data_IF_930099831452
#
_entry.id   IF_930099831452
#
_cell.length_a   1.000
_cell.length_b   1.000
_cell.length_c   1.000
_cell.angle_alpha   90.00
_cell.angle_beta   90.00
_cell.angle_gamma   90.00
#
_symmetry.space_group_name_H-M   'P 1'
#
loop_
_entity.id
_entity.type
_entity.pdbx_description
1 polymer ?
#
# COMPACT_ATOMS: atom_id res chain seq x y z
N UNK A 1 56.45 30.71 -8.06
CA UNK A 1 55.19 29.77 -7.63
C UNK A 1 54.30 30.51 -8.80
N UNK A 2 53.81 30.02 -9.96
CA UNK A 2 52.92 31.23 -10.50
C UNK A 2 51.58 30.22 -10.35
N UNK A 3 50.61 31.60 -10.00
CA UNK A 3 49.36 31.11 -9.82
C UNK A 3 48.30 31.66 -11.42
N UNK A 4 48.18 30.33 -12.04
CA UNK A 4 47.01 30.73 -13.26
C UNK A 4 45.82 31.38 -13.03
N UNK A 5 45.61 32.18 -12.94
CA UNK A 5 44.42 32.53 -13.04
C UNK A 5 43.41 32.32 -14.52
N UNK A 6 42.81 31.35 -14.83
CA UNK A 6 42.02 30.86 -15.49
C UNK A 6 40.14 31.58 -15.57
N UNK A 7 40.69 32.46 -16.51
CA UNK A 7 39.23 33.58 -16.64
C UNK A 7 38.29 32.95 -17.61
N UNK A 8 36.87 32.24 -17.31
CA UNK A 8 36.12 31.80 -18.52
C UNK A 8 35.40 32.89 -19.11
N UNK A 9 36.00 33.70 -20.31
CA UNK A 9 35.06 34.46 -21.47
C UNK A 9 33.81 33.45 -21.29
N UNK A 10 32.48 34.17 -21.00
CA UNK A 10 31.16 33.67 -21.38
C UNK A 10 31.31 35.10 -22.70
N UNK A 11 30.87 34.48 -23.85
CA UNK A 11 30.90 34.82 -25.03
C UNK A 11 29.25 35.43 -25.14
N UNK A 12 28.80 36.89 -24.97
CA UNK A 12 27.66 37.55 -24.99
C UNK A 12 27.25 37.09 -27.02
N UNK A 13 26.25 36.01 -26.83
CA UNK A 13 25.47 35.96 -28.28
C UNK A 13 24.51 37.07 -28.04
N UNK A 14 24.03 37.77 -29.43
CA UNK A 14 23.61 38.99 -29.55
C UNK A 14 21.70 38.59 -29.44
N UNK A 15 21.53 39.05 -28.92
CA UNK A 15 20.08 39.25 -28.89
C UNK A 15 19.38 39.70 -30.30
N UNK A 16 19.16 38.97 -31.31
CA UNK A 16 18.19 39.64 -32.39
C UNK A 16 16.39 40.16 -31.55
N UNK A 17 16.57 41.20 -32.25
CA UNK A 17 15.40 41.69 -31.85
C UNK A 17 14.33 40.99 -32.37
N UNK A 18 13.31 40.17 -31.93
CA UNK A 18 11.80 39.29 -32.85
C UNK A 18 10.86 40.38 -32.14
N UNK A 19 10.20 41.06 -32.86
CA UNK A 19 9.19 41.78 -32.77
C UNK A 19 8.12 40.88 -32.65
N UNK A 20 6.83 41.39 -31.54
CA UNK A 20 5.65 40.84 -31.54
C UNK A 20 5.20 41.35 -32.85
N UNK A 21 4.17 40.17 -33.14
CA UNK A 21 3.28 40.37 -34.18
C UNK A 21 2.17 40.77 -33.71
N UNK A 22 1.49 41.92 -34.60
CA UNK A 22 0.39 42.49 -34.28
C UNK A 22 -0.63 41.88 -34.15
N UNK A 23 -1.85 42.57 -33.07
CA UNK A 23 -3.11 41.84 -32.63
C UNK A 23 -4.12 41.09 -33.92
N UNK A 24 -4.29 40.24 -34.18
CA UNK A 24 -5.23 39.88 -35.08
C UNK A 24 -7.18 40.34 -35.09
N UNK A 25 -7.14 41.04 -36.17
CA UNK A 25 -8.86 41.66 -36.20
C UNK A 25 -9.66 40.31 -35.57
N UNK A 26 -10.61 40.63 -34.87
CA UNK A 26 -11.65 39.56 -34.03
C UNK A 26 -12.89 39.69 -35.35
N UNK A 27 -12.42 38.79 -35.56
CA UNK A 27 -13.98 38.38 -36.36
C UNK A 27 -15.36 38.50 -35.38
N UNK A 28 -16.28 38.91 -36.44
CA UNK A 28 -17.29 38.67 -35.72
C UNK A 28 -18.22 37.34 -35.58
N UNK A 29 -18.26 36.88 -34.78
CA UNK A 29 -19.17 35.77 -34.52
C UNK A 29 -20.95 35.63 -34.16
N UNK A 30 -21.46 35.41 -34.95
CA UNK A 30 -22.72 35.71 -34.62
C UNK A 30 -23.74 35.31 -33.99
N UNK A 31 -24.70 35.76 -33.14
CA UNK A 31 -25.63 35.56 -31.98
C UNK A 31 -26.38 34.49 -32.28
N UNK A 32 -26.31 33.68 -32.10
CA UNK A 32 -27.65 33.10 -31.52
C UNK A 32 -28.86 33.40 -31.08
N UNK A 33 -29.95 33.23 -31.67
CA UNK A 33 -30.86 34.09 -31.42
C UNK A 33 -32.32 33.73 -30.41
N UNK A 34 -31.97 34.60 -29.51
CA UNK A 34 -33.70 34.51 -28.20
C UNK A 34 -34.90 33.73 -28.90
N UNK A 35 -35.51 32.72 -29.10
CA UNK A 35 -36.54 32.72 -28.84
C UNK A 35 -37.09 32.25 -27.44
N UNK A 36 -38.13 33.45 -27.14
CA UNK A 36 -39.39 33.53 -26.22
C UNK A 36 -40.27 32.45 -26.56
N UNK A 37 -41.35 31.73 -25.89
CA UNK A 37 -42.84 31.57 -26.90
C UNK A 37 -43.45 31.03 -24.75
N UNK A 38 -43.84 32.20 -24.28
CA UNK A 38 -44.84 31.97 -23.50
C UNK A 38 -45.88 30.86 -23.37
N UNK A 39 -46.27 29.75 -22.67
CA UNK A 39 -47.51 30.20 -21.59
C UNK A 39 -48.45 29.27 -21.48
N UNK A 40 -49.09 29.10 -20.73
CA UNK A 40 -50.33 28.35 -20.59
C UNK A 40 -51.25 27.22 -20.29
N UNK A 41 -51.20 26.58 -18.91
CA UNK A 41 -52.00 25.35 -19.02
C UNK A 41 -52.18 24.62 -17.17
N UNK A 42 -52.49 25.09 -16.32
CA UNK A 42 -53.40 24.85 -15.55
C UNK A 42 -53.75 23.24 -15.46
N UNK A 43 -53.48 22.16 -15.17
CA UNK A 43 -55.11 21.19 -14.21
C UNK A 43 -54.49 19.70 -13.45
N UNK A 44 -54.97 19.53 -12.43
CA UNK A 44 -55.28 18.54 -11.89
C UNK A 44 -54.26 17.14 -11.52
N UNK A 45 -54.58 17.07 -10.50
CA UNK A 45 -54.63 15.72 -9.66
C UNK A 45 -55.48 14.71 -9.97
N UNK A 46 -55.47 13.62 -9.90
CA UNK A 46 -55.41 12.85 -8.77
C UNK A 46 -54.27 11.98 -8.56
N UNK A 47 -54.22 11.55 -7.18
CA UNK A 47 -53.07 9.58 -6.24
C UNK A 47 -53.87 8.70 -7.02
N UNK A 48 -53.03 7.84 -7.24
CA UNK A 48 -53.82 6.43 -7.26
C UNK A 48 -52.09 5.53 -6.75
N UNK A 49 -52.06 5.19 -5.66
CA UNK A 49 -52.38 4.01 -4.77
C UNK A 49 -52.54 2.56 -5.77
N UNK A 50 -51.29 1.80 -5.74
CA UNK A 50 -51.45 0.45 -5.82
C UNK A 50 -50.83 -0.09 -5.06
N UNK A 51 -51.14 -1.24 -4.05
CA UNK A 51 -50.70 -1.72 -3.37
C UNK A 51 -50.05 -3.07 -4.32
N UNK A 52 -48.73 -3.33 -4.00
CA UNK A 52 -47.78 -4.54 -4.40
C UNK A 52 -47.47 -5.36 -3.74
N UNK A 53 -48.47 -6.34 -3.09
CA UNK A 53 -48.43 -7.25 -2.46
C UNK A 53 -46.95 -8.10 -2.88
N UNK A 54 -46.12 -8.24 -1.53
CA UNK A 54 -44.57 -8.85 -1.66
C UNK A 54 -45.25 -10.24 -1.16
N UNK A 55 -45.45 -11.16 -1.98
CA UNK A 55 -45.87 -12.66 -1.90
C UNK A 55 -44.70 -13.27 -0.87
N UNK A 56 -44.61 -13.73 0.16
CA UNK A 56 -43.79 -14.44 1.25
C UNK A 56 -43.89 -16.06 0.34
N UNK A 57 -42.60 -16.16 -0.48
CA UNK A 57 -42.66 -17.13 -1.00
C UNK A 57 -41.63 -17.81 0.18
N UNK A 58 -41.68 -19.00 1.21
CA UNK A 58 -41.78 -19.86 1.61
C UNK A 58 -40.30 -20.75 1.16
N UNK A 59 -39.37 -20.40 1.05
CA UNK A 59 -38.29 -21.51 0.37
C UNK A 59 -38.07 -22.38 1.37
N UNK A 60 -38.49 -23.55 1.19
CA UNK A 60 -38.32 -24.73 1.87
C UNK A 60 -36.74 -25.12 2.08
N UNK A 61 -36.03 -24.89 2.62
CA UNK A 61 -33.81 -25.17 2.49
C UNK A 61 -34.05 -26.57 3.08
N UNK A 62 -34.26 -27.55 2.16
CA UNK A 62 -33.97 -28.89 1.95
C UNK A 62 -32.31 -29.17 2.92
N UNK A 63 -32.09 -29.99 3.80
CA UNK A 63 -30.73 -29.75 4.51
C UNK A 63 -30.33 -30.90 4.07
N UNK A 64 -29.76 -30.62 3.16
CA UNK A 64 -28.51 -31.08 1.80
C UNK A 64 -27.49 -31.72 2.57
N UNK A 65 -27.08 -33.42 3.15
CA UNK A 65 -26.29 -33.74 3.94
C UNK A 65 -24.90 -33.19 3.59
N UNK A 66 -23.93 -32.63 4.01
CA UNK A 66 -22.77 -31.99 3.70
C UNK A 66 -21.77 -33.50 3.24
N UNK A 67 -22.01 -34.32 2.29
CA UNK A 67 -20.89 -35.38 1.77
C UNK A 67 -19.90 -34.35 1.82
N UNK A 68 -19.01 -35.54 2.80
CA UNK A 68 -17.07 -34.82 3.02
C UNK A 68 -16.97 -34.95 2.09
N UNK A 69 -15.86 -34.09 1.10
CA UNK A 69 -14.86 -34.28 0.45
C UNK A 69 -13.96 -35.01 0.57
N UNK A 70 -14.06 -36.20 -0.11
CA UNK A 70 -12.60 -37.84 0.23
C UNK A 70 -11.61 -36.92 -0.95
N UNK A 71 -10.55 -36.60 -0.01
CA UNK A 71 -9.54 -35.81 -0.90
C UNK A 71 -8.66 -37.20 -0.84
N UNK A 72 -8.87 -37.34 -1.96
CA UNK A 72 -7.97 -38.49 -3.14
C UNK A 72 -6.71 -37.92 -3.03
N UNK A 73 -5.76 -38.12 -2.46
CA UNK A 73 -4.18 -37.40 -2.75
C UNK A 73 -3.23 -38.23 -3.49
N UNK A 74 -4.26 -39.00 -4.38
CA UNK A 74 -3.50 -40.25 -5.19
C UNK A 74 -3.21 -38.86 -6.65
N UNK A 75 -2.17 -38.50 -7.07
CA UNK A 75 -1.50 -37.80 -7.56
C UNK A 75 -1.52 -39.45 -8.86
N UNK A 76 -2.18 -39.35 -10.28
CA UNK A 76 -1.92 -40.15 -11.05
C UNK A 76 -0.19 -40.20 -11.74
N UNK A 77 0.19 -41.64 -11.45
CA UNK A 77 1.51 -41.91 -11.83
C UNK A 77 2.11 -41.08 -13.19
N UNK A 78 0.82 -41.36 -14.04
CA UNK A 78 1.30 -41.10 -15.54
C UNK A 78 1.69 -39.21 -15.65
N UNK A 79 0.74 -38.43 -14.73
CA UNK A 79 1.04 -36.95 -14.35
C UNK A 79 2.22 -36.63 -13.80
N UNK A 80 3.08 -37.60 -13.11
CA UNK A 80 4.02 -37.20 -12.71
C UNK A 80 5.04 -37.33 -13.54
N UNK A 81 5.10 -38.58 -14.22
CA UNK A 81 6.04 -38.86 -15.24
C UNK A 81 6.05 -37.98 -16.34
N UNK A 82 4.91 -37.68 -16.78
CA UNK A 82 4.94 -36.34 -17.89
C UNK A 82 5.41 -35.02 -17.24
N UNK A 83 5.26 -34.26 -16.01
CA UNK A 83 5.98 -33.44 -15.85
C UNK A 83 7.12 -34.08 -15.06
N UNK A 84 7.86 -34.67 -14.72
CA UNK A 84 9.62 -35.24 -15.10
C UNK A 84 10.01 -34.88 -16.21
N UNK A 85 8.77 -35.75 -17.26
CA UNK A 85 10.09 -35.75 -18.51
C UNK A 85 10.09 -34.25 -19.47
N UNK A 86 8.71 -33.42 -19.05
CA UNK A 86 8.59 -32.04 -19.36
C UNK A 86 10.07 -31.18 -18.31
N UNK A 87 10.20 -31.68 -17.28
CA UNK A 87 11.42 -30.75 -16.19
C UNK A 87 12.64 -31.02 -17.05
N UNK A 88 13.12 -32.20 -17.39
CA UNK A 88 14.10 -32.69 -17.96
C UNK A 88 14.41 -32.55 -19.52
N UNK A 89 13.13 -32.06 -19.98
CA UNK A 89 13.45 -31.57 -21.26
C UNK A 89 13.84 -29.60 -21.08
N UNK A 90 13.59 -29.41 -19.69
CA UNK A 90 13.82 -27.34 -19.92
C UNK A 90 15.15 -28.14 -19.14
N UNK A 91 16.03 -29.02 -18.21
CA UNK A 91 16.84 -29.08 -18.46
C UNK A 91 18.13 -29.27 -19.14
N UNK A 92 17.87 -30.15 -20.04
CA UNK A 92 18.49 -29.69 -21.49
C UNK A 92 18.89 -29.04 -21.94
N UNK A 93 18.83 -27.35 -22.10
CA UNK A 93 18.56 -26.23 -22.63
C UNK A 93 19.45 -25.62 -21.87
N UNK A 94 19.41 -25.69 -19.99
CA UNK A 94 20.45 -25.44 -19.58
C UNK A 94 21.91 -25.36 -19.86
N UNK A 95 21.95 -26.37 -19.91
CA UNK A 95 23.61 -26.76 -20.05
C UNK A 95 24.64 -26.15 -21.31
N UNK A 96 23.89 -25.59 -22.39
CA UNK A 96 24.66 -24.43 -23.49
C UNK A 96 25.12 -23.22 -22.50
N UNK A 97 26.81 -23.72 -22.33
CA UNK A 97 28.10 -22.92 -21.70
C UNK A 97 27.34 -21.34 -22.51
N UNK A 98 27.19 -20.50 -21.64
CA UNK A 98 26.59 -19.05 -22.42
C UNK A 98 28.35 -18.97 -22.61
N UNK A 99 28.26 -18.43 -23.81
CA UNK A 99 29.27 -17.70 -24.04
C UNK A 99 29.41 -16.30 -23.79
N UNK A 100 30.25 -15.49 -23.38
CA UNK A 100 30.00 -14.23 -23.17
C UNK A 100 30.24 -13.65 -23.87
N UNK A 101 29.64 -12.79 -24.67
CA UNK A 101 30.17 -11.83 -25.94
C UNK A 101 31.44 -10.93 -25.21
N UNK A 102 32.43 -10.61 -26.26
CA UNK A 102 33.77 -10.18 -26.42
C UNK A 102 33.22 -8.28 -25.15
N UNK A 103 34.14 -8.15 -24.44
CA UNK A 103 33.66 -7.05 -24.26
C UNK A 103 34.28 -6.43 -24.86
N UNK A 104 33.28 -4.53 -25.15
CA UNK A 104 33.57 -3.85 -25.78
C UNK A 104 34.05 -2.43 -25.18
N UNK A 105 35.35 -2.04 -24.53
CA UNK A 105 35.65 -1.24 -24.01
C UNK A 105 34.82 0.20 -24.44
N UNK A 106 34.75 0.55 -23.24
CA UNK A 106 33.70 2.16 -23.06
C UNK A 106 32.07 1.65 -23.31
N UNK A 107 31.96 0.81 -23.07
CA UNK A 107 30.66 0.14 -23.14
C UNK A 107 30.28 -0.04 -21.64
N UNK A 108 29.29 1.00 -22.10
CA UNK A 108 28.63 1.14 -20.50
C UNK A 108 27.11 0.58 -20.60
N UNK A 109 26.73 -0.62 -19.95
CA UNK A 109 24.98 -0.75 -19.98
C UNK A 109 24.47 0.07 -19.46
N UNK A 110 23.30 0.55 -19.61
CA UNK A 110 22.22 1.32 -19.26
C UNK A 110 21.25 0.40 -18.04
N UNK A 111 21.53 0.99 -16.78
CA UNK A 111 20.81 -0.47 -16.16
C UNK A 111 19.42 -0.29 -16.52
N UNK A 112 18.66 0.99 -17.27
CA UNK A 112 17.11 0.99 -17.94
C UNK A 112 17.54 -0.04 -19.04
N UNK A 113 18.37 -0.79 -19.76
CA UNK A 113 18.06 -1.59 -20.44
C UNK A 113 18.09 -3.62 -20.22
N UNK A 114 18.00 -3.40 -18.80
CA UNK A 114 17.88 -4.99 -18.51
C UNK A 114 16.52 -5.03 -18.56
N UNK A 115 16.28 -6.54 -19.27
CA UNK A 115 15.32 -7.06 -19.76
C UNK A 115 14.34 -7.17 -18.22
N UNK A 116 12.90 -6.23 -18.17
CA UNK A 116 11.76 -6.51 -17.51
C UNK A 116 11.22 -7.63 -17.28
N UNK A 117 10.61 -8.48 -16.28
CA UNK A 117 10.21 -9.55 -16.55
C UNK A 117 8.84 -9.58 -17.39
N UNK A 118 8.83 -10.71 -17.67
CA UNK A 118 7.58 -11.11 -18.80
C UNK A 118 6.42 -10.86 -18.16
N UNK A 119 5.87 -11.44 -16.74
CA UNK A 119 4.90 -11.21 -15.79
C UNK A 119 4.46 -9.09 -15.61
N UNK A 120 5.93 -8.47 -15.93
CA UNK A 120 5.49 -7.01 -15.23
C UNK A 120 5.33 -6.45 -17.11
N UNK A 121 5.76 -6.75 -17.91
CA UNK A 121 5.60 -6.72 -19.38
C UNK A 121 4.12 -6.25 -19.69
N UNK A 122 3.79 -7.76 -19.44
CA UNK A 122 2.29 -8.16 -19.41
C UNK A 122 1.14 -7.39 -18.94
N UNK A 123 1.54 -6.89 -17.61
CA UNK A 123 0.78 -6.00 -16.82
C UNK A 123 1.04 -5.07 -17.49
N UNK A 124 1.71 -4.31 -17.81
CA UNK A 124 1.76 -3.13 -18.69
C UNK A 124 1.17 -3.28 -19.54
N UNK A 125 1.31 -4.29 -20.85
CA UNK A 125 0.43 -4.45 -22.42
C UNK A 125 -1.27 -4.64 -21.82
N UNK A 126 -1.64 -5.06 -20.25
CA UNK A 126 -2.90 -5.20 -19.87
C UNK A 126 -3.46 -3.47 -19.48
N UNK A 127 -2.47 -2.56 -19.20
CA UNK A 127 -2.82 -1.18 -18.61
C UNK A 127 -2.99 -1.61 -17.19
N UNK A 128 -2.88 -2.53 -16.28
CA UNK A 128 -2.80 -2.83 -14.74
C UNK A 128 -1.93 -1.86 -14.28
N UNK A 129 -2.40 -1.33 -13.12
CA UNK A 129 -1.29 -0.86 -12.14
C UNK A 129 -0.11 -2.13 -11.57
N UNK A 130 1.31 -1.37 -11.61
CA UNK A 130 2.41 -1.73 -11.60
C UNK A 130 2.74 -0.63 -10.48
N UNK A 131 3.40 -1.13 -9.16
CA UNK A 131 3.91 -0.76 -8.22
C UNK A 131 5.83 -0.39 -8.55
N UNK A 132 6.25 0.42 -8.55
CA UNK A 132 7.33 0.72 -8.89
C UNK A 132 8.68 -0.46 -8.39
N UNK A 133 8.47 -0.38 -7.02
CA UNK A 133 9.47 -1.16 -6.26
C UNK A 133 9.55 -2.63 -7.25
N UNK A 134 8.52 -3.00 -7.88
CA UNK A 134 8.43 -4.29 -8.23
C UNK A 134 8.72 -4.36 -9.80
N UNK A 135 9.20 -2.68 -10.34
CA UNK A 135 9.49 -2.55 -11.58
C UNK A 135 11.17 -2.42 -11.54
N UNK A 136 11.24 -1.66 -10.30
CA UNK A 136 12.75 -1.68 -10.25
C UNK A 136 13.75 -3.25 -9.64
N UNK A 137 12.44 -4.13 -9.01
CA UNK A 137 13.27 -5.15 -8.15
C UNK A 137 13.09 -6.37 -9.61
N UNK A 138 12.49 -6.33 -10.44
CA UNK A 138 12.48 -7.43 -11.41
C UNK A 138 13.70 -7.01 -12.02
N UNK A 139 14.05 -5.72 -12.81
CA UNK A 139 15.67 -5.53 -13.08
C UNK A 139 16.42 -5.89 -12.22
N UNK A 140 16.41 -5.51 -11.05
CA UNK A 140 17.96 -6.31 -10.00
C UNK A 140 18.08 -7.63 -9.85
N UNK A 141 17.29 -8.13 -9.85
CA UNK A 141 16.87 -9.66 -9.53
C UNK A 141 16.82 -10.64 -10.28
N UNK A 142 16.57 -10.04 -12.24
CA UNK A 142 16.38 -11.03 -13.13
C UNK A 142 15.26 -11.60 -12.93
N UNK A 143 14.44 -11.84 -14.84
CA UNK A 143 13.36 -11.87 -14.54
C UNK A 143 12.61 -12.97 -14.36
N UNK A 144 13.05 -13.93 -14.05
CA UNK A 144 13.12 -15.20 -13.56
C UNK A 144 12.66 -15.54 -11.78
N UNK A 145 12.56 -14.67 -10.99
CA UNK A 145 12.07 -14.21 -9.51
C UNK A 145 10.45 -14.32 -9.53
N UNK A 146 9.53 -13.88 -10.77
CA UNK A 146 8.08 -13.46 -10.62
C UNK A 146 6.88 -14.21 -10.53
N UNK A 147 7.36 -15.68 -10.46
CA UNK A 147 6.34 -16.77 -9.95
C UNK A 147 5.53 -16.68 -8.48
N UNK A 148 5.73 -15.55 -7.99
CA UNK A 148 4.45 -15.46 -6.59
C UNK A 148 3.17 -16.31 -6.40
N UNK A 149 3.18 -17.36 -6.64
CA UNK A 149 1.64 -18.10 -6.27
C UNK A 149 1.34 -17.49 -4.80
N UNK A 150 -0.12 -17.75 -4.30
CA UNK A 150 -0.35 -17.89 -3.18
C UNK A 150 -1.45 -19.25 -2.76
N UNK A 151 -0.72 -20.29 -2.48
CA UNK A 151 -1.82 -21.65 -2.13
C UNK A 151 -3.23 -21.04 -1.06
N UNK A 152 -4.39 -20.97 -1.41
CA UNK A 152 -5.28 -20.85 -0.78
C UNK A 152 -5.82 -22.21 0.17
N UNK A 153 -6.36 -21.96 1.14
CA UNK A 153 -6.71 -23.15 2.22
C UNK A 153 -8.03 -24.24 1.30
N UNK A 154 -8.88 -23.42 0.54
CA UNK A 154 -9.27 -24.22 -0.15
C UNK A 154 -8.33 -25.07 -1.19
N UNK A 155 -7.11 -24.90 -1.38
CA UNK A 155 -6.23 -25.57 -2.36
C UNK A 155 -6.01 -25.14 -3.62
N UNK A 156 -6.74 -23.58 -3.93
CA UNK A 156 -6.74 -22.85 -5.14
C UNK A 156 -5.48 -22.53 -4.65
N UNK A 157 -4.58 -22.76 -6.42
CA UNK A 157 -3.76 -21.51 -6.84
C UNK A 157 -3.69 -20.12 -7.26
N UNK A 158 -3.37 -18.77 -6.32
CA UNK A 158 -3.75 -17.72 -7.17
C UNK A 158 -2.36 -16.99 -7.21
N UNK A 159 -2.48 -16.81 -8.47
CA UNK A 159 -1.23 -15.57 -8.66
C UNK A 159 -1.60 -14.55 -7.66
N UNK A 160 -0.56 -14.28 -7.11
CA UNK A 160 -0.05 -13.20 -5.87
C UNK A 160 -0.32 -11.80 -6.63
N UNK A 161 -0.93 -11.08 -5.88
CA UNK A 161 -0.88 -9.40 -6.80
C UNK A 161 0.50 -9.06 -6.63
N UNK A 162 1.10 -7.65 -7.49
CA UNK A 162 1.96 -7.06 -6.88
C UNK A 162 2.19 -6.84 -5.43
N UNK A 163 3.27 -6.57 -4.95
CA UNK A 163 3.33 -6.21 -3.78
C UNK A 163 2.82 -4.36 -3.56
N UNK A 164 2.32 -3.89 -2.77
CA UNK A 164 3.09 -2.35 -3.07
C UNK A 164 3.91 -2.03 -1.67
N UNK A 165 4.48 -2.88 -1.22
CA UNK A 165 5.54 -2.43 0.19
C UNK A 165 6.48 -1.98 0.00
N UNK A 166 7.28 -0.56 0.11
CA UNK A 166 7.92 0.32 -0.04
C UNK A 166 7.68 1.03 -1.62
N UNK A 167 6.36 1.40 -1.35
CA UNK A 167 5.89 2.07 -2.81
C UNK A 167 5.61 3.28 -2.20
N UNK A 168 5.81 3.66 -1.25
CA UNK A 168 5.37 5.34 -0.61
C UNK A 168 6.88 5.84 0.38
N UNK A 169 7.58 4.54 0.80
CA UNK A 169 8.88 4.98 1.42
C UNK A 169 10.00 4.81 0.37
N UNK A 170 9.98 4.48 -1.06
CA UNK A 170 10.81 4.45 -2.53
C UNK A 170 11.86 5.84 -1.85
N UNK A 171 13.04 5.33 -2.71
CA UNK A 171 14.62 7.05 -2.54
C UNK A 171 13.91 7.91 -4.09
N UNK A 172 14.16 8.91 -3.58
CA UNK A 172 14.01 9.67 -4.94
C UNK A 172 14.79 8.84 -6.06
N UNK A 173 16.10 9.16 -6.33
CA UNK A 173 16.58 8.21 -7.06
C UNK A 173 15.67 7.07 -8.00
N UNK A 174 15.56 6.40 -7.17
CA UNK A 174 14.86 4.92 -7.33
C UNK A 174 13.53 5.28 -8.10
N UNK A 175 12.60 6.41 -7.55
CA UNK A 175 11.68 6.39 -8.20
C UNK A 175 11.61 7.19 -9.60
N UNK A 176 12.96 7.83 -9.89
CA UNK A 176 12.94 8.08 -11.22
C UNK A 176 13.17 7.34 -12.16
N UNK A 177 14.11 6.24 -11.48
CA UNK A 177 14.20 4.93 -12.62
C UNK A 177 13.46 4.41 -12.89
N UNK A 178 12.53 3.94 -12.06
CA UNK A 178 11.38 3.02 -12.04
C UNK A 178 10.31 4.25 -12.92
N UNK A 179 10.15 5.13 -12.42
CA UNK A 179 9.15 5.86 -13.88
C UNK A 179 9.43 6.30 -15.01
N UNK A 180 10.93 6.75 -15.30
CA UNK A 180 11.46 6.38 -16.66
C UNK A 180 11.07 4.99 -17.37
N UNK A 181 11.03 4.06 -16.52
CA UNK A 181 11.08 2.53 -16.70
C UNK A 181 10.01 2.42 -17.18
N UNK A 182 8.81 2.81 -16.27
CA UNK A 182 7.28 2.66 -16.96
C UNK A 182 6.82 3.33 -18.05
N UNK A 183 7.34 4.93 -18.32
CA UNK A 183 7.52 5.11 -19.52
C UNK A 183 7.82 5.07 -20.66
N UNK A 184 8.66 3.96 -20.86
CA UNK A 184 9.53 3.29 -21.74
C UNK A 184 8.38 2.00 -21.99
N UNK A 185 8.22 1.71 -20.74
CA UNK A 185 6.88 0.16 -21.15
C UNK A 185 5.91 0.51 -21.32
N UNK A 186 5.00 1.95 -21.05
CA UNK A 186 3.79 2.56 -21.85
C UNK A 186 3.75 2.98 -22.89
N UNK A 187 4.84 3.77 -23.40
CA UNK A 187 5.35 4.08 -24.52
C UNK A 187 5.01 2.93 -25.37
N UNK A 188 6.23 1.60 -25.33
CA UNK A 188 6.45 0.42 -26.25
C UNK A 188 4.69 -0.59 -26.57
N UNK A 189 3.49 -0.08 -25.50
CA UNK A 189 2.70 -1.24 -25.11
C UNK A 189 1.66 0.12 -25.59
N UNK A 190 1.09 1.54 -25.66
CA UNK A 190 0.22 2.09 -25.45
C UNK A 190 0.52 3.42 -26.33
N UNK A 191 1.68 3.20 -26.99
CA UNK A 191 2.25 4.35 -28.02
C UNK A 191 1.95 5.43 -27.19
N UNK A 192 2.68 6.20 -28.51
CA UNK A 192 3.50 7.69 -27.72
C UNK A 192 2.64 8.95 -27.28
N UNK A 193 1.43 9.22 -27.18
CA UNK A 193 0.07 9.78 -26.03
C UNK A 193 0.27 9.55 -25.05
N UNK A 194 -0.29 8.23 -24.50
CA UNK A 194 -0.05 7.62 -23.24
C UNK A 194 1.08 7.39 -22.59
N UNK A 195 2.71 6.94 -23.48
CA UNK A 195 4.04 7.71 -22.95
C UNK A 195 4.32 9.33 -22.23
N UNK A 196 3.63 10.05 -23.50
CA UNK A 196 3.80 11.54 -22.99
C UNK A 196 2.78 11.54 -21.64
N UNK A 197 1.88 11.56 -21.62
CA UNK A 197 0.68 11.79 -20.64
C UNK A 197 1.23 11.73 -19.29
N UNK A 198 1.59 10.01 -19.58
CA UNK A 198 2.48 9.53 -18.39
C UNK A 198 3.60 10.13 -17.72
N UNK A 199 4.28 10.75 -18.76
CA UNK A 199 5.82 11.39 -18.65
C UNK A 199 5.31 12.88 -17.83
N UNK A 200 4.21 13.27 -18.71
CA UNK A 200 3.94 14.64 -17.74
C UNK A 200 3.42 14.59 -16.51
N UNK A 201 2.64 13.39 -16.18
CA UNK A 201 2.74 13.38 -14.82
C UNK A 201 3.65 13.08 -13.81
N UNK A 202 4.55 12.38 -14.27
CA UNK A 202 5.74 12.37 -13.10
C UNK A 202 6.41 13.91 -13.28
N UNK A 203 6.52 14.43 -13.73
CA UNK A 203 6.71 15.76 -13.61
C UNK A 203 5.53 16.98 -12.67
N UNK A 204 4.81 16.20 -12.98
CA UNK A 204 3.69 17.24 -11.82
C UNK A 204 4.24 16.49 -10.33
N UNK A 205 4.27 15.20 -10.43
CA UNK A 205 4.75 14.80 -9.20
C UNK A 205 5.86 14.84 -8.55
N UNK A 206 7.02 15.11 -9.22
CA UNK A 206 8.50 16.02 -9.27
C UNK A 206 8.12 17.46 -8.54
N UNK A 207 7.30 18.42 -9.06
CA UNK A 207 6.79 19.72 -8.70
C UNK A 207 6.20 19.42 -7.29
N UNK A 208 5.36 18.40 -7.06
CA UNK A 208 4.82 18.13 -5.87
C UNK A 208 5.55 17.82 -4.94
N UNK A 209 6.85 16.75 -5.37
CA UNK A 209 7.55 16.37 -4.30
C UNK A 209 8.17 17.64 -3.39
N UNK A 210 8.62 18.22 -4.56
CA UNK A 210 9.74 19.94 -4.40
C UNK A 210 8.65 20.64 -3.33
N UNK A 211 7.21 20.85 -3.70
CA UNK A 211 6.44 22.09 -2.86
C UNK A 211 5.22 21.44 -1.68
N UNK A 212 5.05 20.14 -1.87
CA UNK A 212 4.42 19.82 -0.63
C UNK A 212 5.15 18.30 0.10
N UNK A 213 6.09 17.91 -0.22
CA UNK A 213 6.95 16.63 0.56
C UNK A 213 7.11 15.79 -0.18
N UNK A 214 7.53 14.80 -0.01
CA UNK A 214 7.57 13.18 -0.86
C UNK A 214 6.77 12.78 -0.19
N UNK A 215 6.18 12.31 0.66
CA UNK A 215 4.71 11.96 1.09
C UNK A 215 3.60 11.65 0.62
N UNK A 216 3.39 13.48 -0.02
CA UNK A 216 1.98 13.50 -0.28
C UNK A 216 2.62 13.31 -1.79
N UNK A 217 3.65 13.47 -2.54
CA UNK A 217 3.59 13.51 -4.22
C UNK A 217 3.49 11.83 -4.29
N UNK A 218 3.91 11.07 -3.64
CA UNK A 218 4.22 9.58 -3.50
C UNK A 218 2.77 8.98 -3.62
N UNK A 219 2.34 9.52 -2.37
CA UNK A 219 0.50 8.91 -2.41
C UNK A 219 0.25 9.51 -3.56
N UNK A 220 0.00 10.80 -4.14
CA UNK A 220 -0.71 11.40 -5.02
C UNK A 220 -0.42 10.32 -6.45
N UNK A 221 1.13 10.17 -7.08
CA UNK A 221 1.64 9.02 -7.39
C UNK A 221 0.80 7.92 -7.71
N UNK A 222 0.56 6.94 -6.50
CA UNK A 222 0.05 5.63 -6.32
C UNK A 222 -1.64 6.01 -6.92
N UNK A 223 -2.45 7.02 -6.22
CA UNK A 223 -3.63 7.20 -6.83
C UNK A 223 -3.80 7.44 -8.27
N UNK A 224 -3.29 8.57 -8.78
CA UNK A 224 -3.27 8.41 -10.27
C UNK A 224 -3.41 7.84 -10.82
N UNK A 225 -2.25 6.74 -11.05
CA UNK A 225 -1.99 5.72 -11.62
C UNK A 225 -3.13 4.37 -11.38
N UNK A 226 -3.20 4.31 -10.11
CA UNK A 226 -4.52 3.63 -9.62
C UNK A 226 -5.79 3.70 -10.65
N UNK A 227 -5.85 5.22 -10.49
CA UNK A 227 -7.03 5.22 -11.44
C UNK A 227 -7.01 5.21 -12.67
N UNK A 228 -6.16 5.83 -13.95
CA UNK A 228 -5.78 5.30 -14.91
C UNK A 228 -6.19 3.96 -14.93
N UNK A 229 -5.73 3.05 -14.05
CA UNK A 229 -5.65 1.46 -14.55
C UNK A 229 -7.35 0.99 -14.13
N UNK A 230 -8.17 1.51 -13.71
CA UNK A 230 -9.43 1.12 -13.34
C UNK A 230 -10.17 1.95 -14.38
N UNK A 231 -9.74 3.52 -14.96
CA UNK A 231 -10.48 4.19 -15.99
C UNK A 231 -9.38 4.58 -16.80
N UNK A 232 -9.31 4.04 -18.26
CA UNK A 232 -8.93 4.10 -19.31
C UNK A 232 -8.74 5.28 -19.95
N UNK A 233 -10.04 5.99 -19.99
CA UNK A 233 -10.42 7.64 -20.16
C UNK A 233 -9.80 8.43 -19.28
N UNK A 234 -9.46 8.30 -18.08
CA UNK A 234 -8.54 9.19 -17.25
C UNK A 234 -7.30 9.93 -17.69
N UNK A 235 -7.59 11.40 -17.44
CA UNK A 235 -6.36 12.08 -18.09
C UNK A 235 -4.99 12.35 -16.92
N UNK A 236 -4.02 11.81 -17.04
CA UNK A 236 -3.07 11.48 -16.16
C UNK A 236 -2.33 12.91 -16.31
N UNK A 237 -2.14 12.84 -17.65
CA UNK A 237 -0.73 14.66 -17.91
C UNK A 237 -1.12 15.82 -16.97
N UNK A 238 -2.48 15.70 -16.43
CA UNK A 238 -2.35 17.41 -15.28
C UNK A 238 -2.75 17.01 -14.31
N UNK A 239 -2.51 18.25 -13.36
CA UNK A 239 -2.44 18.02 -11.99
C UNK A 239 -4.02 17.99 -11.73
N UNK A 240 -4.62 16.94 -10.74
CA UNK A 240 -5.78 16.61 -10.46
C UNK A 240 -6.06 17.65 -8.80
N UNK A 241 -6.23 18.85 -8.50
CA UNK A 241 -5.86 19.37 -7.42
C UNK A 241 -7.24 19.03 -6.35
N UNK A 242 -8.29 18.67 -6.79
CA UNK A 242 -9.11 18.00 -5.73
C UNK A 242 -8.44 16.62 -5.27
N UNK A 243 -7.81 15.19 -6.02
CA UNK A 243 -6.81 14.40 -5.04
C UNK A 243 -6.12 15.12 -4.41
N UNK A 244 -5.37 16.13 -4.83
CA UNK A 244 -4.09 16.40 -3.74
C UNK A 244 -4.81 17.28 -2.92
N UNK A 245 -5.64 17.97 -2.82
CA UNK A 245 -6.71 18.40 -1.45
C UNK A 245 -6.86 17.16 -0.92
N UNK A 246 -7.50 16.29 -1.38
CA UNK A 246 -7.62 14.92 -0.34
C UNK A 246 -6.50 14.27 0.28
N UNK A 247 -5.37 14.04 -0.21
CA UNK A 247 -4.26 13.67 0.35
C UNK A 247 -3.49 14.52 1.26
N UNK A 248 -3.75 15.92 1.17
CA UNK A 248 -3.00 16.94 2.23
C UNK A 248 -3.87 17.09 3.27
N UNK A 249 -5.00 17.03 3.05
CA UNK A 249 -6.09 17.37 4.18
C UNK A 249 -6.01 15.44 5.36
N UNK A 250 -5.82 14.46 4.51
CA UNK A 250 -5.69 13.36 5.07
C UNK A 250 -4.31 12.91 5.78
N UNK A 251 -3.60 13.57 5.28
CA UNK A 251 -2.23 13.93 6.26
C UNK A 251 -1.88 14.80 7.24
N UNK A 252 -2.55 16.05 6.61
CA UNK A 252 -2.54 17.00 7.71
C UNK A 252 -3.61 16.47 9.12
N UNK A 253 -4.72 15.61 9.13
CA UNK A 253 -5.41 14.63 10.11
C UNK A 253 -4.25 14.11 10.93
N UNK A 254 -4.06 13.41 10.42
CA UNK A 254 -2.87 12.16 10.46
C UNK A 254 -1.87 12.28 11.63
N UNK A 255 -1.34 13.95 11.31
CA UNK A 255 -0.32 15.01 11.50
C UNK A 255 -1.06 15.57 12.87
N UNK A 256 -2.11 16.22 12.72
CA UNK A 256 -2.52 16.51 14.49
C UNK A 256 -3.01 15.56 15.32
N UNK A 257 -3.04 14.04 14.66
CA UNK A 257 -3.63 13.11 15.84
C UNK A 257 -2.36 12.62 16.41
N UNK A 258 -1.46 12.82 15.95
CA UNK A 258 0.07 12.49 16.61
C UNK A 258 0.85 13.52 17.49
N UNK A 259 0.20 14.67 17.17
CA UNK A 259 0.90 15.70 17.93
C UNK A 259 -0.04 16.26 19.39
N UNK A 260 -0.97 15.40 19.31
CA UNK A 260 -2.04 15.80 20.33
C UNK A 260 -1.40 15.29 21.68
N UNK A 261 0.46 15.37 21.95
CA UNK A 261 0.64 15.16 23.25
C UNK A 261 0.00 15.89 24.54
N UNK A 262 -0.34 15.25 25.29
CA UNK A 262 -0.91 15.72 26.42
C UNK A 262 -0.26 17.04 27.04
N UNK A 263 0.13 17.87 27.45
CA UNK A 263 0.54 18.80 28.29
C UNK A 263 0.02 18.03 29.73
N UNK A 264 0.53 16.80 29.84
CA UNK A 264 0.32 16.29 31.05
C UNK A 264 1.74 16.52 32.02
N UNK A 265 1.43 17.89 32.68
CA UNK A 265 1.86 18.25 33.49
C UNK A 265 3.09 17.70 34.39
N UNK A 266 3.99 17.65 34.31
CA UNK A 266 5.19 16.37 34.69
C UNK A 266 5.11 16.61 36.44
N UNK A 267 4.80 15.35 37.08
CA UNK A 267 4.68 15.70 38.57
C UNK A 267 6.56 15.70 38.79
N UNK A 268 7.37 16.84 40.03
CA UNK A 268 8.61 16.61 39.80
C UNK A 268 9.36 15.47 40.62
N UNK A 269 10.25 15.04 40.19
CA UNK A 269 10.92 13.76 40.17
C UNK A 269 11.45 13.86 41.27
N UNK A 270 11.14 12.96 42.30
CA UNK A 270 12.16 12.54 43.26
C UNK A 270 13.21 11.58 42.80
N UNK A 271 14.06 12.12 43.11
CA UNK A 271 15.64 11.43 43.19
C UNK A 271 15.78 10.26 43.55
N UNK A 272 15.82 8.95 43.25
CA UNK A 272 16.54 7.81 43.79
C UNK A 272 17.95 7.55 43.24
N UNK A 273 18.33 7.08 44.31
CA UNK A 273 20.03 6.93 44.17
C UNK A 273 20.29 5.91 43.41
N UNK A 274 21.33 5.54 43.07
CA UNK A 274 22.68 4.62 42.85
C UNK A 274 22.83 3.26 43.72
N UNK A 275 22.59 2.43 43.34
CA UNK A 275 23.09 1.24 43.76
C UNK A 275 23.93 0.42 42.75
N UNK A 276 25.39 0.64 43.04
CA UNK A 276 26.16 -0.69 42.99
C UNK A 276 26.33 -1.77 42.10
N UNK A 277 27.18 -1.90 41.32
CA UNK A 277 28.00 -2.80 40.88
C UNK A 277 27.59 -4.23 41.50
N UNK A 278 27.89 -5.19 40.72
CA UNK A 278 28.11 -6.52 41.15
C UNK A 278 28.29 -6.81 39.70
N UNK A 279 29.89 -7.36 39.48
CA UNK A 279 30.57 -8.21 38.34
C UNK A 279 30.24 -9.98 38.44
N UNK A 280 30.34 -10.38 37.23
CA UNK A 280 29.65 -11.84 37.19
C UNK A 280 30.23 -11.99 35.88
N UNK A 281 31.28 -12.04 35.48
CA UNK A 281 31.81 -13.49 34.18
C UNK A 281 30.85 -14.56 33.78
N UNK A 282 30.05 -14.59 32.88
CA UNK A 282 29.90 -15.73 32.35
C UNK A 282 29.34 -15.33 30.05
N UNK A 283 29.69 -16.18 29.65
CA UNK A 283 30.07 -15.99 28.14
C UNK A 283 28.83 -16.20 27.21
N UNK A 284 29.92 -14.80 26.11
CA UNK A 284 28.27 -14.41 25.27
C UNK A 284 27.94 -15.86 24.50
N UNK A 285 26.40 -16.59 24.63
CA UNK A 285 25.78 -16.55 23.55
C UNK A 285 25.24 -15.57 22.82
N UNK A 286 25.29 -15.90 21.45
CA UNK A 286 25.04 -15.20 20.48
C UNK A 286 23.65 -14.66 20.39
N UNK A 287 22.94 -13.90 21.11
CA UNK A 287 22.01 -13.31 21.34
C UNK A 287 21.62 -12.79 19.95
N UNK A 288 20.68 -13.46 19.43
CA UNK A 288 19.78 -12.72 18.50
C UNK A 288 19.21 -11.32 18.61
N UNK A 289 19.87 -10.23 17.72
CA UNK A 289 19.65 -9.09 17.63
C UNK A 289 18.16 -9.11 17.88
N UNK A 290 17.52 -7.72 19.52
CA UNK A 290 16.67 -7.25 19.38
C UNK A 290 16.24 -6.57 17.76
N UNK A 291 14.78 -7.13 17.25
CA UNK A 291 14.68 -6.56 16.06
C UNK A 291 13.91 -5.11 16.71
N UNK A 292 14.82 -3.93 16.17
CA UNK A 292 14.91 -2.71 16.61
C UNK A 292 13.54 -1.94 15.86
N UNK A 293 12.63 -2.16 16.19
CA UNK A 293 11.46 -1.89 15.22
C UNK A 293 11.56 0.31 15.35
N UNK A 294 12.17 0.44 15.34
CA UNK A 294 12.52 2.09 14.78
C UNK A 294 11.64 2.94 14.26
N UNK A 295 10.47 2.10 13.26
CA UNK A 295 9.57 3.01 13.37
C UNK A 295 8.94 4.57 14.14
N UNK A 296 9.87 5.28 13.63
CA UNK A 296 9.55 6.43 14.99
C UNK A 296 8.52 7.52 14.71
N UNK A 297 7.57 6.74 13.95
CA UNK A 297 6.05 7.51 13.81
C UNK A 297 4.83 6.68 14.26
N UNK A 298 5.02 5.90 14.81
CA UNK A 298 4.30 5.10 15.05
C UNK A 298 4.08 5.31 17.06
N UNK A 299 2.71 5.85 17.21
CA UNK A 299 2.19 5.82 19.03
C UNK A 299 2.43 4.96 19.56
N UNK A 300 3.02 5.45 20.56
CA UNK A 300 3.78 4.46 21.72
C UNK A 300 2.54 3.35 22.02
N UNK A 301 3.34 1.73 21.66
CA UNK A 301 2.13 0.42 21.84
C UNK A 301 1.50 0.49 23.10
N UNK A 302 0.26 0.21 22.71
CA UNK A 302 -1.00 0.41 23.64
C UNK A 302 -1.24 -1.07 24.11
N UNK A 303 -0.84 -1.11 25.36
CA UNK A 303 -1.21 -2.52 26.32
C UNK A 303 -2.48 -3.31 25.93
N UNK A 304 -3.08 -3.52 25.12
CA UNK A 304 -4.73 -4.47 24.91
C UNK A 304 -4.80 -5.23 26.40
N UNK A 305 -4.50 -5.44 26.96
CA UNK A 305 -4.45 -6.11 28.33
C UNK A 305 -5.15 -4.63 29.69
N UNK A 306 -4.69 -3.69 29.52
CA UNK A 306 -4.70 -2.65 30.74
C UNK A 306 -5.66 -1.26 29.92
N UNK A 307 -5.31 -0.97 28.52
CA UNK A 307 -5.46 0.11 28.14
C UNK A 307 -4.53 1.12 28.17
N UNK A 308 -3.51 0.99 29.13
CA UNK A 308 -2.30 2.19 29.24
C UNK A 308 -1.35 1.76 27.75
N UNK A 309 -0.49 2.87 27.74
CA UNK A 309 0.79 2.89 26.64
C UNK A 309 1.56 2.34 27.47
N UNK A 310 3.37 2.04 26.64
CA UNK A 310 4.38 2.27 26.54
C UNK A 310 4.70 0.97 27.11
N UNK A 311 3.77 -0.09 27.47
CA UNK A 311 4.16 -1.36 27.35
C UNK A 311 3.21 -2.73 26.56
N UNK A 312 3.60 -4.20 26.88
CA UNK A 312 3.03 -4.82 25.78
C UNK A 312 2.17 -5.91 26.75
N UNK A 313 1.29 -6.60 26.56
CA UNK A 313 0.70 -7.20 27.70
C UNK A 313 1.24 -7.99 28.50
N UNK A 314 2.45 -9.06 27.61
CA UNK A 314 3.15 -9.75 29.03
C UNK A 314 3.94 -9.41 29.97
N UNK A 315 4.28 -8.07 29.63
CA UNK A 315 4.77 -6.84 30.52
C UNK A 315 4.12 -6.20 31.06
N UNK A 316 2.85 -6.25 31.74
CA UNK A 316 1.31 -5.82 32.13
C UNK A 316 1.37 -5.90 33.36
N UNK A 317 1.67 -5.24 34.41
CA UNK A 317 1.28 -5.31 35.81
C UNK A 317 0.60 -5.05 36.63
N UNK A 318 -0.79 -4.51 35.87
CA UNK A 318 -1.88 -3.90 36.14
C UNK A 318 -2.95 -5.48 36.26
N UNK A 319 -3.64 -5.19 37.27
CA UNK A 319 -4.68 -5.96 37.84
C UNK A 319 -6.39 -5.64 37.38
N UNK A 320 -6.13 -3.73 37.26
CA UNK A 320 -7.88 -3.66 36.24
C UNK A 320 -7.11 -2.82 35.19
N UNK A 321 -8.24 -2.95 34.17
CA UNK A 321 -8.01 -2.06 33.10
C UNK A 321 -8.27 -0.65 33.22
N UNK A 322 -8.41 0.28 32.29
CA UNK A 322 -8.37 1.42 32.77
C UNK A 322 -9.78 1.94 32.20
N UNK A 323 -10.89 0.56 31.75
CA UNK A 323 -12.53 0.99 32.00
C UNK A 323 -12.62 0.36 33.35
N UNK A 324 -11.91 0.11 34.27
CA UNK A 324 -12.22 -0.52 35.67
C UNK A 324 -12.44 -1.74 35.96
N UNK A 325 -12.62 -2.39 34.72
CA UNK A 325 -12.95 -4.05 35.11
C UNK A 325 -11.84 -4.89 34.81
N UNK A 326 -11.61 -5.93 35.50
CA UNK A 326 -10.46 -7.06 35.89
C UNK A 326 -10.04 -7.04 34.44
N UNK A 327 -8.24 -7.31 34.51
CA UNK A 327 -7.32 -7.29 33.31
C UNK A 327 -7.20 -8.91 32.81
N UNK A 328 -7.65 -8.93 31.69
CA UNK A 328 -7.46 -10.15 31.02
C UNK A 328 -6.19 -11.25 31.28
N UNK A 329 -6.79 -12.67 31.28
CA UNK A 329 -5.47 -13.06 31.71
C UNK A 329 -4.35 -13.68 30.83
N UNK A 330 -2.88 -14.06 30.98
CA UNK A 330 -2.16 -14.00 29.79
C UNK A 330 -2.30 -15.79 29.08
N UNK A 331 -2.58 -16.09 27.94
CA UNK A 331 -2.82 -16.90 28.10
C UNK A 331 -1.63 -18.14 28.05
N UNK A 332 -1.81 -19.29 28.74
CA UNK A 332 -0.62 -19.97 29.24
C UNK A 332 -0.55 -20.88 28.04
N UNK A 333 0.71 -20.94 27.72
CA UNK A 333 1.28 -22.17 26.48
C UNK A 333 1.02 -21.30 24.58
N UNK A 334 0.30 -19.98 24.97
CA UNK A 334 -0.03 -19.66 23.76
C UNK A 334 1.11 -19.59 22.69
N UNK A 335 1.58 -19.46 21.70
CA UNK A 335 2.59 -18.96 20.81
C UNK A 335 3.11 -17.79 20.56
N UNK A 336 2.59 -16.78 20.97
CA UNK A 336 2.86 -15.31 21.72
C UNK A 336 2.79 -15.20 23.41
N UNK A 337 3.46 -14.90 23.79
CA UNK A 337 3.42 -14.07 25.23
C UNK A 337 2.50 -13.30 25.38
N UNK A 338 2.45 -12.43 24.45
CA UNK A 338 1.29 -11.17 24.57
C UNK A 338 -0.05 -12.04 23.61
N UNK A 339 -0.47 -12.95 23.79
CA UNK A 339 -1.92 -13.32 23.82
C UNK A 339 -2.30 -13.67 25.08
N UNK A 340 -3.59 -12.98 25.07
CA UNK A 340 -4.65 -12.82 26.24
C UNK A 340 -5.93 -13.27 26.21
N UNK A 341 -6.21 -14.16 26.68
CA UNK A 341 -7.61 -14.81 27.24
C UNK A 341 -8.93 -13.86 27.21
N UNK A 342 -9.51 -13.96 26.53
CA UNK A 342 -11.60 -13.83 27.11
C UNK A 342 -12.10 -14.75 28.46
N UNK A 343 -13.21 -14.13 29.01
CA UNK A 343 -13.71 -14.58 30.25
C UNK A 343 -14.07 -15.99 29.31
N UNK A 344 -14.80 -16.37 28.27
CA UNK A 344 -15.11 -17.78 28.09
C UNK A 344 -13.96 -18.47 27.66
N UNK A 345 -12.82 -18.46 27.62
CA UNK A 345 -11.32 -19.15 27.72
C UNK A 345 -10.90 -19.19 26.20
N UNK A 346 -11.39 -18.42 25.51
CA UNK A 346 -10.78 -18.08 23.93
C UNK A 346 -9.76 -16.90 23.75
N UNK A 347 -8.61 -16.96 23.20
CA UNK A 347 -8.17 -16.10 22.89
C UNK A 347 -8.34 -14.78 22.64
N UNK A 348 -8.42 -13.59 22.56
CA UNK A 348 -8.61 -12.35 22.10
C UNK A 348 -8.21 -12.59 20.37
N UNK A 349 -9.17 -12.16 19.40
CA UNK A 349 -8.61 -11.35 18.14
C UNK A 349 -7.52 -10.18 18.12
N UNK A 350 -6.22 -10.39 17.87
CA UNK A 350 -5.32 -9.06 17.82
C UNK A 350 -5.83 -8.44 16.67
N UNK A 351 -6.39 -8.82 15.45
CA UNK A 351 -6.34 -7.87 14.71
C UNK A 351 -7.42 -7.40 14.52
N UNK A 352 -8.73 -7.93 15.69
CA UNK A 352 -9.72 -7.63 15.71
C UNK A 352 -9.19 -6.49 17.10
N UNK A 353 -8.97 -6.39 17.76
CA UNK A 353 -8.48 -5.71 18.94
C UNK A 353 -7.94 -4.00 18.26
N UNK A 354 -7.04 -4.19 17.19
CA UNK A 354 -6.33 -3.47 16.71
C UNK A 354 -6.78 -2.57 15.71
N UNK A 355 -7.60 -2.88 15.32
CA UNK A 355 -8.52 -2.28 14.01
C UNK A 355 -10.08 -2.46 13.70
N UNK A 356 -10.63 -3.28 14.83
CA UNK A 356 -12.09 -3.27 14.97
C UNK A 356 -12.36 -4.16 13.81
N UNK A 357 -11.54 -4.56 13.01
CA UNK A 357 -12.11 -5.55 11.84
C UNK A 357 -11.20 -6.55 11.71
N UNK A 358 -11.89 -7.75 11.14
CA UNK A 358 -11.22 -9.27 11.11
C UNK A 358 -11.28 -9.48 9.73
N UNK A 359 -9.96 -9.84 9.41
CA UNK A 359 -9.88 -10.45 7.75
C UNK A 359 -10.77 -11.89 7.96
N UNK A 360 -10.94 -12.64 9.19
CA UNK A 360 -11.58 -13.81 8.99
C UNK A 360 -13.20 -13.88 9.60
N UNK A 361 -13.29 -12.46 9.42
CA UNK A 361 -15.05 -12.10 9.81
C UNK A 361 -15.62 -13.24 11.10
N UNK A 362 -16.65 -13.34 10.63
CA UNK A 362 -17.01 -14.71 11.88
C UNK A 362 -16.95 -15.86 11.71
N UNK A 363 -15.67 -16.20 11.10
CA UNK A 363 -14.80 -17.25 11.31
C UNK A 363 -13.91 -17.13 11.92
N UNK A 364 -13.60 -16.47 12.70
CA UNK A 364 -12.50 -16.25 13.49
C UNK A 364 -12.66 -17.01 14.75
N UNK A 365 -12.03 -18.13 14.74
CA UNK A 365 -12.12 -18.80 16.21
C UNK A 365 -11.35 -18.51 17.04
N UNK A 366 -11.22 -16.72 17.54
CA UNK A 366 -10.46 -15.89 18.60
C UNK A 366 -11.95 -14.94 18.73
N UNK A 367 -12.54 -14.69 20.09
CA UNK A 367 -12.73 -13.73 20.66
C UNK A 367 -12.94 -12.32 20.16
N UNK A 368 -13.99 -11.70 19.56
CA UNK A 368 -14.43 -10.50 18.64
C UNK A 368 -14.48 -9.35 19.84
N UNK A 369 -14.21 -9.34 20.97
CA UNK A 369 -14.20 -7.98 21.48
C UNK A 369 -13.12 -6.97 22.07
N UNK A 370 -13.53 -5.91 23.17
CA UNK A 370 -12.74 -5.20 23.65
C UNK A 370 -12.40 -5.79 24.67
N UNK A 371 -10.90 -5.71 24.68
CA UNK A 371 -10.35 -6.10 25.83
C UNK A 371 -10.11 -5.58 26.97
N UNK A 372 -10.88 -4.06 26.76
CA UNK A 372 -10.63 -3.10 27.96
C UNK A 372 -11.92 -3.42 28.81
N UNK A 373 -13.17 -3.12 27.74
CA UNK A 373 -14.26 -2.59 28.46
C UNK A 373 -15.16 -4.18 27.56
N UNK A 374 -15.13 -5.25 27.19
CA UNK A 374 -15.56 -6.12 26.78
C UNK A 374 -16.84 -5.62 25.85
N UNK A 375 -17.21 -4.57 25.17
CA UNK A 375 -17.82 -4.52 24.17
C UNK A 375 -17.00 -5.04 23.33
N UNK A 376 -18.24 -5.45 22.71
CA UNK A 376 -18.28 -6.49 21.05
C UNK A 376 -17.91 -5.32 20.22
N UNK A 377 -18.40 -4.05 19.42
CA UNK A 377 -18.95 -2.62 18.77
C UNK A 377 -17.37 -2.20 18.34
N UNK A 378 -16.70 -2.65 18.91
CA UNK A 378 -15.17 -1.92 18.91
C UNK A 378 -13.92 -2.75 19.63
N UNK A 379 -12.68 -2.66 18.82
CA UNK A 379 -11.37 -3.24 19.23
C UNK A 379 -10.73 -2.29 20.35
N UNK A 380 -9.71 -2.98 21.27
CA UNK A 380 -8.81 -2.15 22.69
C UNK A 380 -8.53 -1.23 21.80
N UNK A 381 -8.12 -0.86 20.40
CA UNK A 381 -7.44 -0.04 19.79
C UNK A 381 -8.36 1.29 19.80
N UNK A 382 -9.84 1.32 19.73
CA UNK A 382 -10.74 2.61 19.63
C UNK A 382 -11.92 2.43 20.84
N UNK A 383 -11.12 2.06 22.28
CA UNK A 383 -12.12 2.04 23.30
C UNK A 383 -12.18 3.40 23.53
N UNK A 384 -13.46 4.46 24.20
CA UNK A 384 -13.24 5.27 24.34
C UNK A 384 -13.28 5.63 25.97
N UNK A 385 -12.96 3.95 26.79
CA UNK A 385 -12.59 4.28 28.02
C UNK A 385 -11.33 3.81 28.51
N UNK A 386 -9.90 3.86 27.60
CA UNK A 386 -8.98 4.18 27.29
C UNK A 386 -8.40 5.53 28.33
N UNK A 387 -7.48 5.46 28.90
CA UNK A 387 -6.95 6.84 29.46
C UNK A 387 -5.16 6.89 29.36
#
# INVERSE_FOLDING_TARGET
MAHEHLALNFGEAGAAGAQPPAPRDQEDVPNPATTENGDTGTDGMPATSTHGDTEEQATVIEKSAAVQPVFEMFTDAEAVERVRATALAIAGEQGKKKVLPPIRYGFKSSPLELSVSTRIDNAFAAFDFVPYPVVIGSRALGADNDKSFTLGLDGSITAKGFSMQGQLDMPDSQWRVAASAAEDLTLKHHGAERGRALAAHHRVVENLNHSHGRRIAMEYDVQQRRIVARCNQHDISTLDANALTLIATAQLRTQSASTGVSLATNPPAYAKRNRTEYISDAQPQAAKRPRNSTNSNSAPPLCFRCGITGHLPAACSSTTTSAGRPCARIAPGATSPNSILAANGLQFCYNWARSSSCRFGTECNNHHACSICEDTDHGASACSRRK
#
